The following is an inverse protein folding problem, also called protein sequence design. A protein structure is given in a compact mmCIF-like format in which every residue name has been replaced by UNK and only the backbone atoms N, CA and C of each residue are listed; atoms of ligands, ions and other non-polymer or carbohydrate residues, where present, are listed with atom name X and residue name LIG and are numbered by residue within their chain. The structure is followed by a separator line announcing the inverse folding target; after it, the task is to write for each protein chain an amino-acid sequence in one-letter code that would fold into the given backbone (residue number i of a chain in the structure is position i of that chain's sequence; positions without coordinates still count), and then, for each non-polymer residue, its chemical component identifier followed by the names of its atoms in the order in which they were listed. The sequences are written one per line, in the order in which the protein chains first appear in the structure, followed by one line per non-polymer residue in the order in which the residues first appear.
data_IF_997680307802
#
_entry.id   IF_997680307802
#
_cell.length_a   1.000
_cell.length_b   1.000
_cell.length_c   1.000
_cell.angle_alpha   90.00
_cell.angle_beta   90.00
_cell.angle_gamma   90.00
#
_symmetry.space_group_name_H-M   'P 1'
#
loop_
_entity.id
_entity.type
_entity.pdbx_description
1 polymer ?
#
# COMPACT_ATOMS: atom_id res chain seq x y z
N UNK A 1 2.96 -5.76 10.30
CA UNK A 1 2.47 -5.33 11.41
C UNK A 1 2.41 -3.68 11.70
N UNK A 2 3.71 -3.21 11.88
CA UNK A 2 3.82 -1.59 12.31
C UNK A 2 3.68 -0.52 10.84
N UNK A 3 3.72 -1.02 9.91
CA UNK A 3 3.47 -0.09 8.65
C UNK A 3 2.19 0.22 8.21
N UNK A 4 1.17 -0.60 8.82
CA UNK A 4 0.26 0.18 8.77
C UNK A 4 -0.40 0.92 9.50
N UNK A 5 -0.26 1.43 10.27
CA UNK A 5 -0.15 1.82 11.35
C UNK A 5 0.00 3.31 11.12
N UNK A 6 1.21 3.27 10.72
CA UNK A 6 2.55 4.85 10.71
C UNK A 6 1.56 5.58 9.26
N UNK A 7 1.50 4.61 7.89
CA UNK A 7 0.60 5.62 7.13
C UNK A 7 -0.43 6.22 7.47
N UNK A 8 -1.57 4.79 7.74
CA UNK A 8 -3.09 5.46 8.33
C UNK A 8 -3.02 6.62 9.03
N UNK A 9 -2.22 6.55 10.11
CA UNK A 9 -1.94 7.28 11.36
C UNK A 9 -1.81 8.64 11.32
N UNK A 10 -0.91 8.63 9.56
CA UNK A 10 -0.25 10.36 9.15
C UNK A 10 -1.26 10.21 8.44
N UNK A 11 -1.92 9.65 7.69
CA UNK A 11 -3.26 10.31 6.70
C UNK A 11 -4.26 10.79 7.75
N UNK A 12 -4.71 10.38 9.03
CA UNK A 12 -5.69 10.81 10.05
C UNK A 12 -5.29 12.10 10.52
N UNK A 13 -3.80 12.57 10.84
CA UNK A 13 -3.09 13.24 11.27
C UNK A 13 -3.17 14.18 10.34
N UNK A 14 -3.01 14.66 9.38
CA UNK A 14 -3.13 15.27 8.28
C UNK A 14 -4.42 15.64 7.87
N UNK A 15 -5.56 14.55 8.04
CA UNK A 15 -7.26 14.76 7.86
C UNK A 15 -7.32 16.03 9.28
N UNK A 16 -7.37 15.83 10.57
CA UNK A 16 -7.19 16.48 11.54
C UNK A 16 -6.35 17.79 12.02
N UNK A 17 -5.35 17.80 11.35
CA UNK A 17 -4.53 19.00 11.07
C UNK A 17 -5.25 20.31 10.52
N UNK A 18 -5.65 21.55 10.85
CA UNK A 18 -6.27 22.72 10.05
C UNK A 18 -5.34 23.04 9.88
N UNK A 19 -4.21 23.63 10.14
CA UNK A 19 -3.08 23.89 8.92
C UNK A 19 -2.72 23.18 7.28
N UNK A 20 -2.91 22.22 7.84
CA UNK A 20 -2.56 21.10 5.99
C UNK A 20 -4.39 20.91 5.49
N UNK A 21 -4.45 22.01 4.43
CA UNK A 21 -5.07 22.47 3.43
C UNK A 21 -4.80 21.33 2.19
N UNK A 22 -4.27 20.78 1.96
CA UNK A 22 -4.30 19.96 0.85
C UNK A 22 -3.73 18.91 1.19
N UNK A 23 -3.29 17.48 0.43
CA UNK A 23 -2.45 16.13 0.70
C UNK A 23 -1.82 15.69 -0.96
N UNK A 24 -0.18 15.66 -0.53
CA UNK A 24 -0.06 14.46 -1.83
C UNK A 24 0.76 13.79 -1.47
N UNK A 25 0.12 12.73 -1.98
CA UNK A 25 0.53 11.19 -1.78
C UNK A 25 1.73 10.70 -2.77
N UNK A 26 2.59 10.61 -2.60
CA UNK A 26 3.47 9.77 -3.32
C UNK A 26 3.64 8.61 -3.16
N UNK A 27 3.46 7.87 -4.27
CA UNK A 27 3.10 6.51 -4.39
C UNK A 27 4.06 5.45 -5.03
N UNK A 28 5.12 4.43 -4.58
CA UNK A 28 6.00 3.76 -5.24
C UNK A 28 5.94 2.95 -4.85
N UNK A 29 5.40 1.68 -5.12
CA UNK A 29 4.99 0.49 -4.26
C UNK A 29 4.07 -0.22 -5.44
N UNK A 30 4.75 -2.05 -5.74
CA UNK A 30 4.48 -3.01 -6.40
C UNK A 30 2.94 -3.71 -5.87
N UNK A 31 2.14 -2.83 -4.76
CA UNK A 31 1.47 -3.40 -4.22
C UNK A 31 2.30 -4.23 -2.76
N UNK A 32 1.07 -5.44 -2.39
CA UNK A 32 1.48 -6.13 -1.17
C UNK A 32 0.07 -6.40 -0.28
N UNK A 33 -0.06 -6.35 1.00
CA UNK A 33 -1.03 -6.74 1.53
C UNK A 33 -2.78 -5.90 1.61
N UNK A 34 -3.46 -6.86 1.02
CA UNK A 34 -4.52 -6.44 0.80
C UNK A 34 -5.41 -5.61 1.99
N UNK A 35 -4.90 -6.33 3.20
CA UNK A 35 -5.81 -5.70 4.49
C UNK A 35 -5.02 -4.59 4.59
N UNK A 36 -3.63 -4.69 4.48
CA UNK A 36 -3.09 -2.78 4.56
C UNK A 36 -3.43 -2.01 3.43
N UNK A 37 -3.81 -2.18 2.49
CA UNK A 37 -4.44 -2.00 1.43
C UNK A 37 -5.62 -0.85 1.77
N UNK A 38 -6.62 -1.63 2.21
CA UNK A 38 -7.63 -1.28 2.88
C UNK A 38 -7.56 -0.58 3.78
N UNK A 39 -6.88 -0.79 4.69
CA UNK A 39 -6.99 0.44 5.66
C UNK A 39 -6.54 1.82 5.37
N UNK A 40 -5.48 1.74 4.98
CA UNK A 40 -4.90 3.26 3.89
C UNK A 40 -6.13 3.40 2.85
N UNK A 41 -6.89 2.77 2.37
CA UNK A 41 -7.42 3.25 1.17
C UNK A 41 -8.81 3.65 2.17
N UNK A 42 -9.16 3.38 3.86
CA UNK A 42 -10.34 4.04 4.16
C UNK A 42 -10.14 5.46 4.27
N UNK A 43 -8.35 5.65 5.35
CA UNK A 43 -8.06 6.97 5.55
C UNK A 43 -8.33 8.11 4.61
N UNK A 44 -7.77 7.37 3.10
CA UNK A 44 -7.67 7.90 2.41
C UNK A 44 -8.99 9.02 1.81
N UNK A 45 -10.07 7.51 1.92
CA UNK A 45 -11.51 8.32 1.80
C UNK A 45 -12.20 9.32 2.70
N UNK A 46 -11.37 9.08 4.15
CA UNK A 46 -12.13 9.89 4.85
C UNK A 46 -11.49 11.21 5.09
N UNK A 47 -10.24 11.27 4.32
CA UNK A 47 -9.50 12.33 3.69
C UNK A 47 -10.00 13.40 2.66
N UNK A 48 -10.13 12.99 1.80
CA UNK A 48 -10.60 13.14 0.80
C UNK A 48 -11.64 14.18 0.34
N UNK A 49 -13.10 13.41 1.80
CA UNK A 49 -14.38 14.34 2.16
C UNK A 49 -14.00 15.69 3.29
N UNK A 50 -12.78 16.03 3.07
CA UNK A 50 -12.54 16.87 4.13
C UNK A 50 -11.09 17.87 3.45
N UNK A 51 -10.63 17.56 2.72
CA UNK A 51 -9.26 17.98 1.92
C UNK A 51 -9.14 17.53 1.07
N UNK A 52 -8.52 18.03 -0.29
CA UNK A 52 -7.93 17.61 -1.84
C UNK A 52 -7.31 16.83 -1.58
N UNK A 53 -7.17 15.44 -2.35
CA UNK A 53 -5.57 14.41 -2.11
C UNK A 53 -5.59 14.14 -3.39
N UNK A 54 -4.24 13.92 -3.80
CA UNK A 54 -3.44 13.96 -5.10
C UNK A 54 -2.69 12.99 -4.89
N UNK A 55 -2.78 12.19 -5.91
CA UNK A 55 -1.71 11.46 -6.05
C UNK A 55 -0.54 11.27 -6.67
N UNK A 56 0.84 11.29 -6.78
CA UNK A 56 1.88 11.45 -7.57
C UNK A 56 2.09 10.04 -7.48
N UNK A 57 2.57 9.39 -8.63
CA UNK A 57 2.92 7.84 -8.84
C UNK A 57 4.56 7.96 -9.11
N UNK A 58 5.13 6.81 -8.34
CA UNK A 58 6.37 6.33 -8.90
C UNK A 58 6.74 5.78 -9.53
N UNK A 59 7.65 4.43 -9.90
CA UNK A 59 8.06 3.90 -10.94
C UNK A 59 6.82 3.31 -10.77
N UNK A 60 6.86 2.71 -9.91
CA UNK A 60 5.31 1.65 -9.49
C UNK A 60 4.00 1.93 -8.29
N UNK A 61 3.07 1.80 -9.08
CA UNK A 61 1.87 2.40 -8.55
C UNK A 61 0.88 1.25 -8.36
N UNK A 62 1.50 0.03 -8.02
CA UNK A 62 0.15 -1.38 -8.59
C UNK A 62 -0.20 -2.11 -8.05
N UNK A 63 -1.02 -3.02 -8.18
CA UNK A 63 -2.07 -3.87 -6.99
C UNK A 63 -2.55 -2.77 -6.05
N UNK A 64 -2.00 -3.07 -4.49
CA UNK A 64 -2.37 -2.46 -3.20
C UNK A 64 -1.60 -0.73 -3.50
N UNK A 65 -0.40 -0.46 -4.28
CA UNK A 65 -0.42 0.28 -4.88
C UNK A 65 -1.21 1.31 -5.58
N UNK A 66 -2.15 0.94 -6.28
CA UNK A 66 -3.20 1.29 -6.90
C UNK A 66 -4.71 1.65 -6.38
N UNK A 67 -4.48 0.31 -5.67
CA UNK A 67 -6.06 0.49 -4.20
C UNK A 67 -6.27 1.39 -3.63
N UNK A 68 -4.57 1.99 -3.10
CA UNK A 68 -4.94 3.17 -2.04
C UNK A 68 -4.55 4.87 -2.65
N UNK A 69 -4.82 4.55 -3.98
CA UNK A 69 -3.94 5.75 -4.90
C UNK A 69 -6.06 5.82 -5.82
N UNK A 70 -6.59 4.84 -5.99
CA UNK A 70 -7.58 5.13 -6.74
C UNK A 70 -8.96 5.89 -5.94
N UNK A 71 -9.04 6.24 -4.55
CA UNK A 71 -10.16 7.02 -4.36
C UNK A 71 -9.48 8.63 -4.34
N UNK A 72 -8.26 9.11 -4.78
CA UNK A 72 -7.69 10.51 -5.07
C UNK A 72 -8.53 11.09 -5.95
N UNK A 73 -8.52 12.36 -5.43
CA UNK A 73 -9.52 13.30 -6.03
C UNK A 73 -8.57 13.64 -7.62
N UNK A 74 -6.91 13.52 -7.90
CA UNK A 74 -6.61 13.42 -8.96
C UNK A 74 -5.66 12.69 -9.16
N UNK A 75 -4.31 11.89 -9.89
CA UNK A 75 -3.54 11.21 -10.06
C UNK A 75 -2.70 11.85 -10.71
N UNK A 76 -1.40 11.75 -11.16
CA UNK A 76 -0.40 11.67 -11.89
C UNK A 76 0.30 10.69 -11.70
N UNK A 77 0.96 10.41 -12.93
CA UNK A 77 2.12 9.48 -13.25
C UNK A 77 3.07 9.47 -14.27
N UNK A 78 4.32 9.31 -14.37
CA UNK A 78 5.00 9.06 -15.52
C UNK A 78 4.85 8.31 -16.65
N UNK A 79 4.93 8.75 -17.81
CA UNK A 79 4.91 7.73 -19.04
C UNK A 79 4.70 6.48 -18.41
N UNK A 80 6.09 6.27 -17.94
CA UNK A 80 6.54 5.04 -17.80
C UNK A 80 6.37 4.22 -16.54
N UNK A 81 5.54 5.29 -15.71
CA UNK A 81 5.05 4.21 -14.57
C UNK A 81 4.34 2.70 -15.13
N UNK A 82 4.74 2.14 -13.98
CA UNK A 82 3.75 0.80 -14.11
C UNK A 82 2.74 0.39 -13.02
N UNK A 83 1.72 0.99 -13.50
CA UNK A 83 0.32 0.96 -12.99
C UNK A 83 -1.12 0.02 -13.28
N UNK A 84 -2.08 -0.31 -12.09
CA UNK A 84 -3.04 -1.31 -12.57
C UNK A 84 -2.97 -2.16 -11.73
N UNK A 85 -2.38 -3.24 -12.40
CA UNK A 85 -2.33 -4.59 -11.97
C UNK A 85 -3.93 -4.90 -11.00
N UNK A 86 -5.19 -4.74 -11.18
CA UNK A 86 -6.19 -4.54 -10.35
C UNK A 86 -6.32 -6.11 -10.38
N UNK A 87 -5.73 -6.66 -9.46
CA UNK A 87 -6.23 -8.00 -8.82
C UNK A 87 -5.37 -8.61 -7.58
N UNK A 88 -6.09 -10.05 -7.77
CA UNK A 88 -5.72 -10.47 -6.68
C UNK A 88 -5.14 -12.20 -6.39
N UNK A 89 -4.15 -12.21 -5.79
CA UNK A 89 -3.85 -13.50 -5.74
C UNK A 89 -3.30 -14.32 -4.57
N UNK A 90 -3.32 -15.43 -4.18
CA UNK A 90 -2.85 -16.03 -2.82
C UNK A 90 -1.92 -17.00 -2.85
N UNK A 91 -0.76 -16.76 -2.52
CA UNK A 91 0.21 -18.15 -2.74
C UNK A 91 -0.02 -19.02 -1.36
N UNK A 92 -0.04 -20.68 -1.24
CA UNK A 92 0.37 -21.48 -0.40
C UNK A 92 1.14 -22.46 -0.93
N UNK A 93 2.07 -22.76 0.17
CA UNK A 93 3.15 -23.94 -0.06
C UNK A 93 2.76 -25.13 0.60
N UNK A 94 2.96 -26.11 -0.16
CA UNK A 94 2.66 -27.63 0.13
C UNK A 94 3.83 -28.00 0.89
N UNK A 95 4.74 -28.16 2.34
CA UNK A 95 5.45 -29.11 2.38
C UNK A 95 5.80 -30.38 2.45
N UNK A 96 4.34 -31.08 3.08
CA UNK A 96 4.67 -32.60 2.90
C UNK A 96 5.43 -33.28 2.12
N UNK A 97 5.57 -33.64 1.18
CA UNK A 97 5.99 -34.68 0.38
C UNK A 97 7.65 -34.26 0.54
N UNK A 98 7.95 -32.78 0.43
CA UNK A 98 9.29 -32.04 1.19
C UNK A 98 9.77 -32.65 2.20
N UNK A 99 9.32 -32.47 3.24
CA UNK A 99 9.07 -32.77 4.40
C UNK A 99 9.36 -34.63 4.58
N UNK A 100 8.44 -35.28 4.22
CA UNK A 100 8.33 -36.71 4.44
C UNK A 100 9.50 -37.05 3.51
N UNK A 101 10.14 -36.93 2.37
CA UNK A 101 10.80 -37.51 1.11
C UNK A 101 12.30 -37.41 1.19
N UNK A 102 12.73 -36.08 1.96
CA UNK A 102 13.95 -35.33 2.06
C UNK A 102 14.43 -35.45 3.22
N UNK A 103 13.45 -35.21 4.45
CA UNK A 103 14.12 -35.17 5.88
C UNK A 103 12.96 -36.06 6.55
N UNK A 104 12.58 -37.17 6.11
CA UNK A 104 11.81 -38.50 6.98
C UNK A 104 10.83 -38.06 7.62
N UNK A 105 10.12 -36.36 8.33
CA UNK A 105 9.21 -36.21 8.83
C UNK A 105 8.11 -36.68 8.25
N UNK A 106 7.33 -36.83 9.01
CA UNK A 106 5.61 -37.29 8.93
C UNK A 106 5.31 -36.70 9.80
N UNK A 107 3.32 -36.01 9.80
CA UNK A 107 3.20 -35.08 10.44
C UNK A 107 1.35 -36.28 10.73
N UNK A 108 0.86 -36.56 11.82
CA UNK A 108 -0.22 -36.75 12.34
C UNK A 108 -0.86 -35.90 12.53
N UNK A 109 -2.54 -35.58 12.60
CA UNK A 109 -3.14 -34.50 13.59
C UNK A 109 -4.44 -34.85 14.07
N UNK A 110 -4.76 -34.65 15.11
CA UNK A 110 -5.87 -35.17 15.56
C UNK A 110 -6.93 -33.76 16.07
N UNK A 111 -8.13 -33.58 14.99
CA UNK A 111 -8.73 -32.40 15.17
C UNK A 111 -9.85 -33.01 15.41
N UNK A 112 -11.09 -31.95 16.72
CA UNK A 112 -12.38 -32.26 16.51
C UNK A 112 -13.00 -32.38 15.83
N UNK A 113 -12.84 -31.81 14.74
CA UNK A 113 -14.05 -31.75 13.26
C UNK A 113 -13.46 -31.61 12.06
N UNK A 114 -13.50 -31.73 10.70
CA UNK A 114 -12.75 -31.85 9.67
C UNK A 114 -12.09 -30.57 9.68
N UNK A 115 -12.50 -29.31 10.28
CA UNK A 115 -11.88 -27.59 9.89
C UNK A 115 -11.18 -27.21 10.86
N UNK A 116 -11.11 -28.34 12.26
CA UNK A 116 -10.04 -27.85 13.30
C UNK A 116 -8.81 -28.12 12.76
N UNK A 117 -8.57 -28.68 12.23
CA UNK A 117 -6.98 -28.32 11.70
C UNK A 117 -6.09 -27.31 11.03
N UNK A 118 -7.18 -26.17 10.73
CA UNK A 118 -6.69 -24.84 10.17
C UNK A 118 -6.36 -25.40 8.73
N UNK A 119 -5.62 -24.28 8.55
CA UNK A 119 -4.73 -24.40 7.14
C UNK A 119 -3.52 -23.86 7.27
N UNK A 120 -2.61 -25.00 6.84
CA UNK A 120 -1.23 -24.90 7.03
C UNK A 120 -0.64 -25.71 6.24
N UNK A 121 1.00 -25.49 6.29
CA UNK A 121 2.05 -26.26 4.97
C UNK A 121 2.12 -27.39 5.04
N UNK A 122 1.91 -28.28 5.88
CA UNK A 122 2.33 -29.43 6.27
C UNK A 122 0.84 -30.82 5.59
N UNK A 123 0.41 -30.46 5.10
CA UNK A 123 -0.79 -31.16 4.68
C UNK A 123 -1.46 -30.31 3.36
N UNK A 124 -2.13 -30.98 2.02
CA UNK A 124 -2.93 -30.86 1.22
C UNK A 124 -4.02 -29.64 1.57
N UNK A 125 -4.51 -28.84 1.05
CA UNK A 125 -5.69 -27.89 1.56
C UNK A 125 -7.22 -28.78 1.03
N UNK A 126 -7.86 -29.32 1.94
CA UNK A 126 -9.05 -29.90 1.82
C UNK A 126 -9.87 -29.07 0.69
N UNK A 127 -11.05 -29.68 -0.34
CA UNK A 127 -12.21 -28.98 -0.87
C UNK A 127 -12.96 -27.53 -0.33
N UNK A 128 -12.87 -27.81 0.78
CA UNK A 128 -13.71 -26.98 2.04
C UNK A 128 -12.99 -25.88 1.70
N UNK A 129 -11.53 -25.91 2.28
CA UNK A 129 -10.69 -24.98 2.67
C UNK A 129 -10.46 -24.14 1.38
N UNK A 130 -9.84 -25.00 0.25
CA UNK A 130 -9.86 -24.38 -1.10
C UNK A 130 -11.15 -23.40 -1.71
N UNK A 131 -12.06 -23.90 -1.63
CA UNK A 131 -12.97 -23.51 -1.73
C UNK A 131 -13.58 -21.82 -0.82
N UNK A 132 -13.03 -21.98 0.50
CA UNK A 132 -13.11 -20.24 1.22
C UNK A 132 -12.41 -19.96 1.25
N UNK A 133 -10.56 -20.32 0.78
CA UNK A 133 -10.10 -19.23 -0.09
C UNK A 133 -10.82 -18.65 -1.30
N UNK A 134 -10.71 -19.44 -2.38
CA UNK A 134 -11.25 -18.72 -3.47
C UNK A 134 -12.39 -17.73 -3.15
N UNK A 135 -13.52 -18.16 -2.13
CA UNK A 135 -14.53 -17.00 -2.24
C UNK A 135 -13.58 -15.89 -1.36
N UNK A 136 -12.57 -15.94 -0.60
CA UNK A 136 -11.99 -15.40 0.13
C UNK A 136 -11.14 -13.80 -1.04
N UNK A 137 -10.60 -14.86 -2.03
CA UNK A 137 -10.13 -13.84 -3.06
C UNK A 137 -11.38 -13.60 -3.54
N UNK A 138 -12.00 -14.19 -4.84
CA UNK A 138 -13.29 -13.04 -4.95
C UNK A 138 -14.14 -11.62 -4.26
N UNK A 139 -14.31 -12.42 -3.31
CA UNK A 139 -14.55 -11.01 -2.12
C UNK A 139 -13.69 -9.75 -2.29
N UNK A 140 -12.18 -10.06 -2.00
CA UNK A 140 -11.14 -9.04 -2.03
C UNK A 140 -11.43 -8.79 -3.39
N UNK A 141 -11.25 -9.20 -4.65
CA UNK A 141 -11.53 -8.51 -6.09
C UNK A 141 -12.40 -7.73 -6.17
N UNK A 142 -13.82 -8.62 -5.59
CA UNK A 142 -15.12 -7.39 -5.92
C UNK A 142 -14.56 -6.26 -5.05
N UNK A 143 -14.32 -6.47 -3.74
CA UNK A 143 -14.18 -5.13 -2.87
C UNK A 143 -13.15 -4.22 -3.91
N UNK A 144 -11.89 -4.65 -4.79
CA UNK A 144 -10.81 -3.61 -5.24
C UNK A 144 -11.25 -2.89 -6.43
N UNK A 145 -12.63 -4.11 -7.37
CA UNK A 145 -13.31 -3.67 -8.37
C UNK A 145 -13.98 -2.18 -8.40
N UNK A 146 -14.62 -2.47 -7.14
CA UNK A 146 -16.17 -1.42 -6.58
C UNK A 146 -15.15 -0.19 -5.99
N UNK A 147 -14.15 -0.46 -5.67
CA UNK A 147 -13.48 0.84 -4.99
C UNK A 147 -12.55 1.83 -6.31
N UNK A 148 -12.13 0.65 -7.39
CA UNK A 148 -12.01 2.02 -8.41
C UNK A 148 -13.00 2.41 -9.16
N UNK A 149 -14.25 1.66 -9.46
CA UNK A 149 -14.97 2.00 -10.02
C UNK A 149 -15.60 3.37 -9.34
N UNK A 150 -15.69 3.43 -8.10
CA UNK A 150 -16.31 4.61 -6.89
C UNK A 150 -15.49 5.38 -7.35
N UNK A 151 -13.88 5.56 -6.93
CA UNK A 151 -12.79 6.54 -6.76
C UNK A 151 -12.77 6.60 -8.13
N UNK A 152 -12.47 6.42 -9.38
CA UNK A 152 -12.36 7.01 -10.23
C UNK A 152 -13.53 7.67 -11.48
N UNK A 153 -14.62 7.03 -11.00
CA UNK A 153 -16.35 6.90 -11.48
C UNK A 153 -16.29 6.57 -13.15
N UNK A 154 -15.87 5.20 -12.86
CA UNK A 154 -15.76 4.48 -13.90
C UNK A 154 -16.96 3.51 -13.89
N UNK A 155 -17.65 3.01 -14.86
CA UNK A 155 -18.87 1.65 -14.96
C UNK A 155 -18.05 0.45 -14.42
N UNK A 156 -18.55 0.29 -13.44
CA UNK A 156 -17.70 -1.30 -13.02
C UNK A 156 -17.45 -2.78 -13.95
N UNK A 157 -18.66 -2.81 -15.37
CA UNK A 157 -17.96 -3.32 -16.44
C UNK A 157 -17.10 -2.63 -17.05
N UNK A 158 -16.43 -1.87 -17.09
CA UNK A 158 -15.66 -1.49 -17.75
C UNK A 158 -14.20 -1.37 -16.80
N UNK A 159 -14.48 -1.52 -15.51
CA UNK A 159 -13.32 -1.84 -14.86
C UNK A 159 -12.70 -2.95 -14.96
N UNK A 160 -13.76 -4.07 -14.45
CA UNK A 160 -13.44 -5.30 -15.12
C UNK A 160 -12.59 -5.88 -16.71
N UNK A 161 -13.10 -5.12 -17.35
CA UNK A 161 -12.52 -5.32 -18.88
C UNK A 161 -10.35 -4.85 -18.77
N UNK A 162 -10.15 -3.97 -17.92
CA UNK A 162 -9.02 -3.11 -17.47
C UNK A 162 -8.31 -4.02 -16.44
N UNK A 163 -9.25 -4.78 -15.56
CA UNK A 163 -8.47 -5.46 -14.34
C UNK A 163 -7.89 -6.31 -14.76
N UNK A 164 -8.47 -7.49 -13.69
CA UNK A 164 -7.43 -8.97 -13.77
C UNK A 164 -6.22 -8.79 -13.91
N UNK A 165 -5.22 -8.46 -13.14
CA UNK A 165 -4.19 -8.15 -12.99
C UNK A 165 -3.22 -7.33 -13.99
N UNK A 166 -3.55 -7.00 -15.09
CA UNK A 166 -3.19 -6.58 -15.88
C UNK A 166 -2.28 -4.72 -15.28
N UNK A 167 -0.98 -5.10 -16.03
CA UNK A 167 -0.26 -3.30 -15.71
C UNK A 167 -0.50 -3.20 -16.57
N UNK A 168 -0.41 -1.61 -16.64
CA UNK A 168 -0.47 -0.38 -17.90
C UNK A 168 0.74 0.23 -17.62
N UNK A 169 1.32 0.94 -18.57
CA UNK A 169 2.07 1.90 -18.38
C UNK A 169 0.99 3.03 -18.16
N UNK A 170 1.66 4.32 -17.83
CA UNK A 170 1.05 5.83 -17.21
C UNK A 170 0.46 6.14 -18.47
N UNK A 171 1.01 6.18 -19.83
CA UNK A 171 0.18 6.48 -20.55
C UNK A 171 -1.05 5.42 -21.29
N UNK A 172 -0.90 4.33 -21.24
CA UNK A 172 -2.23 3.30 -21.09
C UNK A 172 -3.13 3.67 -20.12
N UNK A 173 -2.59 3.96 -18.92
CA UNK A 173 -3.32 3.90 -17.70
C UNK A 173 -4.48 5.64 -17.86
N UNK A 174 -3.63 6.34 -18.40
CA UNK A 174 -4.29 7.63 -18.64
C UNK A 174 -5.19 7.75 -20.07
N UNK A 175 -5.35 6.81 -20.51
CA UNK A 175 -6.10 6.28 -21.86
C UNK A 175 -7.14 5.62 -21.13
N UNK A 176 -7.38 4.58 -20.47
CA UNK A 176 -8.11 3.73 -19.29
C UNK A 176 -8.93 4.73 -18.48
N UNK A 177 -8.41 6.01 -18.47
CA UNK A 177 -8.90 6.69 -16.98
C UNK A 177 -8.37 6.24 -15.60
N UNK A 178 -7.46 5.37 -15.74
CA UNK A 178 -6.71 4.74 -14.32
C UNK A 178 -6.05 6.05 -13.65
N UNK A 179 -5.08 7.06 -14.66
CA UNK A 179 -4.67 8.18 -14.19
C UNK A 179 -5.75 9.42 -14.89
N UNK A 180 -5.58 10.43 -14.17
CA UNK A 180 -5.72 11.89 -14.81
C UNK A 180 -5.26 12.57 -15.59
N UNK A 181 -3.79 12.44 -15.48
CA UNK A 181 -2.57 13.13 -16.07
C UNK A 181 -1.03 12.56 -16.00
N UNK A 182 -0.38 12.69 -16.95
CA UNK A 182 1.16 12.46 -17.17
C UNK A 182 1.69 13.69 -16.53
N UNK A 183 2.31 13.59 -15.57
CA UNK A 183 3.09 14.28 -14.60
C UNK A 183 3.90 13.98 -13.55
N UNK A 184 4.69 14.58 -12.96
CA UNK A 184 5.34 14.00 -11.29
C UNK A 184 4.90 14.61 -10.48
N UNK A 185 5.95 14.87 -9.17
CA UNK A 185 5.23 15.50 -7.84
C UNK A 185 5.49 17.04 -7.93
N UNK A 186 5.77 17.69 -8.58
CA UNK A 186 5.70 19.16 -8.71
C UNK A 186 4.31 19.53 -9.63
N UNK A 187 4.20 18.72 -10.27
CA UNK A 187 2.64 18.90 -10.57
C UNK A 187 1.23 18.61 -9.93
N UNK A 188 1.74 17.72 -9.36
CA UNK A 188 1.14 16.98 -8.33
C UNK A 188 0.89 18.49 -6.99
N UNK A 189 1.61 18.84 -6.74
CA UNK A 189 1.78 20.17 -5.91
C UNK A 189 0.85 20.69 -6.23
N UNK A 190 1.29 21.48 -7.54
CA UNK A 190 1.02 22.43 -8.01
C UNK A 190 -0.79 22.22 -8.14
N UNK A 191 -1.11 20.90 -8.80
CA UNK A 191 -2.69 20.86 -8.39
C UNK A 191 -2.90 20.96 -7.35
N UNK A 192 -2.86 20.49 -6.05
CA UNK A 192 -2.69 20.57 -4.54
C UNK A 192 -3.53 21.55 -4.35
N UNK A 193 -2.77 22.85 -4.94
CA UNK A 193 -2.37 24.57 -4.61
C UNK A 193 -3.98 24.57 -5.30
N UNK A 194 -3.71 24.42 -6.17
CA UNK A 194 -5.07 24.87 -7.25
C UNK A 194 -6.35 23.97 -6.67
N UNK A 195 -6.52 23.17 -6.24
CA UNK A 195 -8.01 22.49 -5.65
C UNK A 195 -8.60 22.92 -4.21
N UNK A 196 -7.18 23.27 -3.61
CA UNK A 196 -7.21 24.11 -1.75
C UNK A 196 -7.61 25.08 -2.09
N UNK A 197 -7.48 25.79 -3.25
CA UNK A 197 -7.45 27.52 -3.32
C UNK A 197 -6.69 28.53 -2.62
N UNK A 198 -5.60 27.95 -2.61
CA UNK A 198 -4.82 28.27 -1.74
C UNK A 198 -3.80 29.09 -2.45
N UNK A 199 -4.32 30.73 -2.17
CA UNK A 199 -3.89 32.10 -2.72
C UNK A 199 -3.18 33.01 -2.08
N UNK A 200 -2.34 31.87 -0.69
CA UNK A 200 -1.37 33.22 0.32
C UNK A 200 0.04 32.01 0.05
N UNK A 201 0.87 32.77 0.51
CA UNK A 201 2.18 31.95 0.86
C UNK A 201 2.16 30.54 1.21
N UNK A 202 2.47 29.10 1.22
CA UNK A 202 2.49 28.22 1.54
C UNK A 202 3.50 27.50 2.10
N UNK A 203 3.53 26.54 2.64
CA UNK A 203 4.83 25.38 3.00
C UNK A 203 4.22 23.91 3.01
N UNK A 204 5.06 23.33 2.13
CA UNK A 204 5.31 22.01 1.61
C UNK A 204 5.59 21.15 3.74
N UNK A 205 5.01 20.36 3.83
CA UNK A 205 5.50 19.66 5.33
C UNK A 205 5.67 18.24 5.20
N UNK A 206 6.47 17.68 4.96
CA UNK A 206 6.60 16.59 5.00
C UNK A 206 6.81 15.25 6.26
N UNK A 207 5.68 14.50 5.58
CA UNK A 207 5.16 13.71 7.32
C UNK A 207 6.46 12.72 7.29
N UNK A 208 7.26 12.37 6.16
CA UNK A 208 8.09 11.37 6.72
C UNK A 208 9.70 11.94 6.52
N UNK A 209 10.39 11.69 7.48
CA UNK A 209 11.82 11.44 7.47
C UNK A 209 12.32 10.83 6.06
N UNK A 210 13.41 10.99 5.47
CA UNK A 210 14.60 10.54 4.77
C UNK A 210 15.05 9.40 5.36
N UNK A 211 15.24 8.21 4.68
CA UNK A 211 15.45 7.24 5.58
C UNK A 211 17.09 7.63 5.88
N UNK A 212 17.72 7.50 7.00
CA UNK A 212 18.88 7.85 7.44
C UNK A 212 20.20 6.74 6.84
N UNK A 213 21.54 6.96 6.24
CA UNK A 213 22.17 6.02 5.30
C UNK A 213 22.53 4.75 6.24
N UNK A 214 22.02 4.58 7.24
CA UNK A 214 22.45 3.49 7.86
C UNK A 214 20.72 2.81 7.55
N UNK A 215 19.65 3.12 7.35
CA UNK A 215 18.52 2.59 6.95
C UNK A 215 18.10 2.35 5.94
N UNK A 216 18.89 3.06 5.01
CA UNK A 216 19.05 2.51 3.35
C UNK A 216 20.42 1.41 3.16
N UNK A 217 21.47 1.15 4.09
CA UNK A 217 22.14 0.28 4.58
C UNK A 217 21.89 -1.29 4.33
N UNK A 218 21.00 -0.93 5.34
CA UNK A 218 20.00 -1.92 5.97
C UNK A 218 18.94 -2.64 4.70
N UNK A 219 18.22 -1.78 4.38
CA UNK A 219 17.53 -2.11 2.71
C UNK A 219 18.18 -2.59 2.16
N UNK A 220 19.12 -2.04 1.37
CA UNK A 220 20.20 -2.44 0.64
C UNK A 220 20.45 -4.36 1.07
N UNK A 221 20.76 -4.67 2.03
CA UNK A 221 20.87 -5.47 2.79
C UNK A 221 19.68 -6.94 2.63
N UNK A 222 18.98 -6.31 2.02
CA UNK A 222 17.64 -6.95 1.83
C UNK A 222 16.79 -7.63 3.18
N UNK A 223 17.30 -6.86 4.53
CA UNK A 223 16.93 -7.24 5.74
C UNK A 223 15.61 -6.31 6.08
N UNK A 224 15.61 -5.33 5.45
CA UNK A 224 14.24 -5.00 5.63
C UNK A 224 12.76 -5.85 4.81
N UNK A 225 13.01 -6.44 3.92
CA UNK A 225 12.19 -6.90 2.87
C UNK A 225 12.04 -8.00 3.23
N UNK A 226 12.43 -8.64 4.07
CA UNK A 226 12.41 -10.23 4.76
C UNK A 226 10.70 -9.96 5.64
N UNK A 227 10.50 -9.08 5.99
CA UNK A 227 8.97 -8.79 6.99
C UNK A 227 7.72 -9.31 5.75
N UNK A 228 7.79 -8.82 4.32
CA UNK A 228 6.87 -9.14 3.14
C UNK A 228 6.56 -10.45 3.01
N UNK A 229 7.43 -11.61 3.76
CA UNK A 229 7.44 -13.20 3.24
C UNK A 229 6.55 -13.84 4.63
N UNK A 230 6.42 -12.94 6.20
CA UNK A 230 5.58 -13.57 6.89
C UNK A 230 6.24 -14.67 8.00
N UNK A 231 8.16 -14.26 7.72
CA UNK A 231 8.92 -15.23 8.50
C UNK A 231 8.99 -13.89 9.89
N UNK A 232 8.56 -14.15 10.48
CA UNK A 232 8.82 -13.67 12.27
C UNK A 232 10.37 -13.57 12.74
N UNK A 233 10.96 -12.75 11.87
CA UNK A 233 12.27 -12.38 12.51
C UNK A 233 12.36 -12.15 14.05
N UNK A 234 11.69 -12.16 14.43
CA UNK A 234 11.65 -11.41 15.90
C UNK A 234 12.63 -12.01 17.27
N UNK A 235 13.13 -12.84 16.99
CA UNK A 235 14.78 -13.97 17.43
C UNK A 235 16.12 -12.94 17.46
N UNK A 236 16.40 -11.83 16.22
CA UNK A 236 17.31 -11.18 15.73
C UNK A 236 16.74 -9.57 15.63
N UNK A 237 15.93 -9.10 15.84
CA UNK A 237 15.57 -7.78 15.78
C UNK A 237 15.26 -6.92 16.63
N UNK A 238 14.71 -7.54 17.88
CA UNK A 238 14.69 -6.98 19.15
C UNK A 238 16.51 -6.45 19.50
N UNK A 239 17.52 -6.50 19.33
CA UNK A 239 18.65 -5.88 19.72
C UNK A 239 18.84 -4.64 18.93
N UNK A 240 18.46 -5.35 17.51
CA UNK A 240 18.25 -3.74 16.67
C UNK A 240 17.34 -2.55 17.08
N UNK A 241 16.50 -3.20 17.42
CA UNK A 241 15.15 -2.45 18.18
C UNK A 241 15.84 -1.64 18.96
N UNK A 242 16.33 -2.03 20.27
CA UNK A 242 16.67 -1.83 21.39
C UNK A 242 17.39 -0.56 21.33
N UNK A 243 18.51 -0.85 19.75
CA UNK A 243 19.52 0.31 20.03
C UNK A 243 19.27 1.35 18.78
N UNK A 244 18.41 0.94 17.63
CA UNK A 244 17.03 2.02 17.11
C UNK A 244 16.12 2.61 18.39
N UNK A 245 15.65 2.31 18.92
CA UNK A 245 14.42 2.90 20.04
C UNK A 245 14.86 3.48 20.95
N UNK A 246 16.39 4.20 20.95
CA UNK A 246 16.86 4.60 22.37
C UNK A 246 18.30 6.24 21.47
N UNK A 247 17.45 6.10 19.81
CA UNK A 247 18.16 6.73 19.22
C UNK A 247 16.61 7.91 18.43
N UNK A 248 16.29 9.03 18.87
CA UNK A 248 15.19 9.66 18.59
C UNK A 248 15.11 10.02 17.30
N UNK A 249 16.28 10.34 16.42
CA UNK A 249 16.28 10.32 15.27
C UNK A 249 15.98 9.48 13.65
N UNK A 250 15.71 8.24 14.26
CA UNK A 250 15.74 7.04 13.51
C UNK A 250 14.27 6.35 12.84
N UNK A 251 13.18 7.03 13.86
CA UNK A 251 12.30 6.63 13.29
C UNK A 251 11.17 7.59 12.65
N UNK A 252 10.94 7.74 11.25
CA UNK A 252 10.34 8.33 10.26
C UNK A 252 10.15 8.28 9.22
N UNK A 253 9.32 7.04 8.48
CA UNK A 253 9.65 6.64 6.62
C UNK A 253 8.36 6.37 6.30
N UNK A 254 7.45 7.26 5.64
CA UNK A 254 6.82 6.91 4.33
C UNK A 254 5.81 8.23 4.24
N UNK A 255 6.32 8.09 2.49
CA UNK A 255 5.85 9.53 1.94
C UNK A 255 4.43 9.89 1.67
N UNK A 256 4.01 10.84 2.48
CA UNK A 256 2.77 11.67 3.34
C UNK A 256 3.17 12.90 2.61
N UNK A 257 2.87 13.77 1.96
CA UNK A 257 3.45 15.54 1.86
C UNK A 257 2.27 16.08 1.78
N UNK A 258 2.25 17.18 2.94
CA UNK A 258 1.00 17.77 2.94
C UNK A 258 1.24 19.40 2.86
N UNK A 259 0.41 20.10 2.43
CA UNK A 259 0.66 22.07 2.18
C UNK A 259 -0.08 22.29 2.99
N UNK A 260 1.18 23.52 4.08
CA UNK A 260 0.13 23.97 5.03
C UNK A 260 0.92 25.55 4.49
N UNK A 261 0.02 26.16 5.10
CA UNK A 261 -0.20 28.38 4.74
C UNK A 261 0.42 28.75 6.23
N UNK A 262 1.10 29.27 5.27
CA UNK A 262 1.98 30.28 6.18
C UNK A 262 4.08 30.01 6.58
N UNK A 263 4.68 30.63 7.62
CA UNK A 263 5.85 31.01 7.57
C UNK A 263 6.67 29.63 8.21
N UNK A 264 6.53 28.85 7.62
CA UNK A 264 7.26 27.68 8.44
C UNK A 264 8.33 27.61 7.73
N UNK A 265 9.56 27.76 8.16
CA UNK A 265 11.07 27.44 7.96
C UNK A 265 11.40 26.06 8.00
N UNK A 266 11.53 25.45 6.90
CA UNK A 266 12.12 23.81 7.02
C UNK A 266 13.41 24.37 6.61
N UNK A 267 14.45 23.54 7.79
CA UNK A 267 15.75 23.43 7.84
C UNK A 267 15.76 21.97 7.29
N UNK A 268 16.57 22.06 6.40
CA UNK A 268 16.58 20.66 5.12
C UNK A 268 18.13 20.60 5.94
#
# INVERSE_FOLDING_TARGET
MLFRSTLADQLAEARLDEDVKAVVLRVNSPGGSALASEVIWREMELLRQQKPVIVSMGDYAASGGYYISAPADYIFADKLTLTGSIGVFGVMFNLEKTLKNKVGITFDSAATSPAAGGMNSLRPLTANERKSIERSIDRVYTTFTNHVAEGRNIPINEVLNIAEGRVWSGTEALECGLVDQIGGINEAIGKAIELADIKEQHALYEFTAPMTPFEEWIDSMGLLYTKSWGLDYNIYAEPIREILSNNPIIMNNNGVQALVPGNMKINL
#
